data_IF_872543851910
#
_entry.id   IF_872543851910
#
_cell.length_a   1.000
_cell.length_b   1.000
_cell.length_c   1.000
_cell.angle_alpha   90.00
_cell.angle_beta   90.00
_cell.angle_gamma   90.00
#
_symmetry.space_group_name_H-M   'P 1'
#
loop_
_entity.id
_entity.type
_entity.pdbx_description
1 polymer ?
#
# COMPACT_ATOMS: atom_id res chain seq x y z
N UNK A 1 19.96 3.51 -7.75
CA UNK A 1 20.02 2.89 -6.69
C UNK A 1 18.58 1.78 -6.54
N UNK A 2 19.19 0.69 -6.97
CA UNK A 2 17.81 -0.46 -6.87
C UNK A 2 17.32 -0.51 -5.63
N UNK A 3 16.24 -0.46 -5.35
CA UNK A 3 15.74 -1.00 -4.23
C UNK A 3 15.09 -2.13 -4.65
N UNK A 4 15.65 -3.19 -4.25
CA UNK A 4 15.55 -4.49 -4.18
C UNK A 4 14.27 -4.60 -2.84
N UNK A 5 13.56 -5.52 -3.43
CA UNK A 5 12.29 -6.12 -2.33
C UNK A 5 11.62 -7.10 -2.67
N UNK A 6 12.40 -7.98 -1.92
CA UNK A 6 11.67 -9.23 -2.34
C UNK A 6 10.03 -10.00 -1.91
N UNK A 7 9.19 -9.99 -3.24
CA UNK A 7 8.00 -10.78 -3.28
C UNK A 7 7.41 -11.18 -4.68
N UNK A 8 7.90 -12.04 -5.01
CA UNK A 8 7.39 -12.61 -6.23
C UNK A 8 6.27 -12.10 -6.97
N UNK A 9 5.82 -11.45 -8.26
CA UNK A 9 4.25 -11.16 -9.07
C UNK A 9 3.64 -12.83 -8.92
N UNK A 10 3.19 -13.06 -7.65
CA UNK A 10 2.32 -14.05 -7.27
C UNK A 10 0.56 -13.78 -8.38
N UNK A 11 0.33 -13.93 -9.66
CA UNK A 11 -0.83 -13.89 -9.84
C UNK A 11 -2.21 -15.05 -9.01
N UNK A 12 -2.45 -14.25 -8.41
CA UNK A 12 -3.58 -14.62 -7.76
C UNK A 12 -5.39 -14.37 -8.20
N UNK A 13 -6.13 -15.35 -7.99
CA UNK A 13 -7.62 -15.08 -9.07
C UNK A 13 -8.01 -13.19 -8.75
N UNK A 14 -7.49 -12.70 -7.59
CA UNK A 14 -7.51 -11.56 -7.24
C UNK A 14 -6.60 -10.28 -7.98
N UNK A 15 -5.88 -10.83 -8.12
CA UNK A 15 -4.64 -10.28 -9.14
C UNK A 15 -3.95 -10.43 -10.25
N UNK A 16 -4.90 -10.70 -10.99
CA UNK A 16 -4.57 -11.44 -12.29
C UNK A 16 -3.17 -10.61 -13.43
N UNK A 17 -2.98 -9.45 -13.19
CA UNK A 17 -1.61 -8.78 -12.96
C UNK A 17 -0.38 -9.68 -12.57
N UNK A 18 -0.55 -9.90 -11.61
CA UNK A 18 0.72 -10.56 -10.58
C UNK A 18 1.50 -8.87 -9.92
N UNK A 19 0.92 -8.24 -9.88
CA UNK A 19 1.16 -6.79 -9.64
C UNK A 19 2.15 -6.91 -8.28
N UNK A 20 2.75 -6.13 -8.01
CA UNK A 20 3.52 -5.76 -6.62
C UNK A 20 2.48 -5.60 -5.45
N UNK A 21 3.10 -5.46 -4.24
CA UNK A 21 2.37 -4.27 -3.61
C UNK A 21 2.76 -2.96 -3.37
N UNK A 22 3.87 -2.57 -4.47
CA UNK A 22 3.90 -1.45 -4.79
C UNK A 22 3.42 -0.45 -6.27
N UNK A 23 2.79 -1.37 -6.66
CA UNK A 23 1.87 -1.12 -7.71
C UNK A 23 0.63 -1.19 -7.79
N UNK A 24 -0.25 -1.51 -6.91
CA UNK A 24 -1.28 -2.08 -6.84
C UNK A 24 -2.37 -0.93 -6.29
N UNK A 25 -1.60 -0.42 -5.45
CA UNK A 25 -2.43 0.58 -4.58
C UNK A 25 -1.85 1.94 -4.47
N UNK A 26 -1.48 1.95 -5.58
CA UNK A 26 -0.49 3.70 -5.63
C UNK A 26 -1.49 4.98 -5.06
N UNK A 27 -2.71 4.86 -5.40
CA UNK A 27 -3.54 6.45 -5.20
C UNK A 27 -3.31 6.15 -3.65
N UNK A 28 -3.82 5.24 -2.55
CA UNK A 28 -4.17 5.03 -1.22
C UNK A 28 -2.65 5.10 -0.69
N UNK A 29 -1.29 4.62 -1.44
CA UNK A 29 0.35 4.27 -0.66
C UNK A 29 0.19 6.16 -0.97
N UNK A 30 -0.13 6.65 -2.20
CA UNK A 30 0.56 8.22 -2.15
C UNK A 30 -0.16 9.27 -1.05
N UNK A 31 -1.13 8.90 -1.06
CA UNK A 31 -2.48 10.16 -0.10
C UNK A 31 -1.43 9.97 1.24
N UNK A 32 -1.67 8.70 1.94
CA UNK A 32 -1.18 8.33 3.05
C UNK A 32 0.45 8.50 3.10
N UNK A 33 1.35 8.53 2.25
CA UNK A 33 2.66 8.94 2.31
C UNK A 33 3.15 10.43 2.12
N UNK A 34 2.10 10.99 1.55
CA UNK A 34 1.61 12.62 1.88
C UNK A 34 1.26 12.92 3.11
N UNK A 35 0.11 12.09 3.54
CA UNK A 35 -0.20 12.64 5.25
C UNK A 35 0.54 12.83 5.64
N UNK A 36 1.82 11.64 6.11
CA UNK A 36 2.48 11.37 6.85
C UNK A 36 3.54 12.35 7.00
N UNK A 37 3.58 13.22 5.63
CA UNK A 37 4.61 14.16 5.36
C UNK A 37 4.57 15.41 5.82
N UNK A 38 3.12 15.47 5.77
CA UNK A 38 2.40 16.31 6.00
C UNK A 38 2.42 17.23 7.74
N UNK A 39 1.57 15.70 8.17
CA UNK A 39 0.88 15.55 9.37
C UNK A 39 2.06 15.36 10.86
N UNK A 40 3.33 15.44 9.81
CA UNK A 40 4.19 14.82 11.28
C UNK A 40 4.34 13.75 12.31
N UNK A 41 4.23 14.39 13.62
CA UNK A 41 4.17 13.96 14.75
C UNK A 41 2.43 13.48 15.04
N UNK A 42 1.81 14.13 14.01
CA UNK A 42 -0.01 13.54 14.25
C UNK A 42 -0.40 12.57 13.53
N UNK A 43 0.73 11.92 12.56
CA UNK A 43 0.32 11.53 11.34
C UNK A 43 -0.02 10.21 11.51
N UNK A 44 0.02 9.48 12.81
CA UNK A 44 -0.56 8.46 13.02
C UNK A 44 -1.92 8.52 13.90
N UNK A 45 -2.41 9.33 14.38
CA UNK A 45 -4.24 9.52 14.67
C UNK A 45 -4.31 10.24 13.53
N UNK A 46 -4.01 11.16 12.71
CA UNK A 46 -4.90 11.58 11.92
C UNK A 46 -4.90 11.41 10.43
N UNK A 47 -3.36 10.17 9.96
CA UNK A 47 -4.01 9.32 8.64
C UNK A 47 -4.04 7.93 8.90
N UNK A 48 -4.86 8.09 10.23
CA UNK A 48 -5.34 5.83 10.24
C UNK A 48 -6.16 5.89 9.33
N UNK A 49 -7.28 6.67 8.89
CA UNK A 49 -8.07 6.31 7.49
C UNK A 49 -7.23 5.97 6.32
N UNK A 50 -6.12 6.63 5.96
CA UNK A 50 -5.15 6.35 4.79
C UNK A 50 -4.82 4.83 4.99
N UNK A 51 -3.99 4.80 6.05
CA UNK A 51 -3.60 3.20 6.63
C UNK A 51 -4.60 2.46 6.03
N UNK A 52 -6.17 2.61 6.50
CA UNK A 52 -6.72 1.34 7.03
C UNK A 52 -7.40 1.24 5.02
N UNK A 53 -8.04 2.13 4.14
CA UNK A 53 -7.97 2.40 2.98
C UNK A 53 -6.69 1.97 2.52
N UNK A 54 -5.54 1.63 2.54
CA UNK A 54 -4.34 1.02 1.89
C UNK A 54 -4.60 0.17 1.83
N UNK A 55 -4.79 -0.66 3.09
CA UNK A 55 -4.34 -2.23 3.83
C UNK A 55 -6.00 -2.92 3.19
N UNK A 56 -6.73 -2.45 3.11
CA UNK A 56 -8.26 -2.46 2.78
C UNK A 56 -7.60 -3.05 1.23
N UNK A 57 -7.46 -2.40 0.06
CA UNK A 57 -6.80 -2.17 -1.13
C UNK A 57 -5.95 -3.18 -1.35
N UNK A 58 -4.72 -3.55 -0.17
CA UNK A 58 -4.35 -4.62 -0.23
C UNK A 58 -4.85 -5.87 -0.09
N UNK A 59 -5.66 -6.34 0.77
CA UNK A 59 -6.19 -7.07 1.34
C UNK A 59 -7.59 -7.75 0.19
N UNK A 60 -8.25 -6.94 -0.51
CA UNK A 60 -9.14 -6.82 -1.69
C UNK A 60 -8.77 -7.86 -2.64
N UNK A 61 -6.84 -7.53 -3.10
CA UNK A 61 -5.99 -8.20 -4.16
C UNK A 61 -5.50 -9.18 -3.27
N UNK A 62 -5.52 -9.83 -1.65
CA UNK A 62 -5.21 -11.21 -1.33
C UNK A 62 -3.78 -10.81 -1.26
N UNK A 63 -3.24 -9.59 -0.72
CA UNK A 63 -1.92 -9.49 0.11
C UNK A 63 -2.43 -9.07 1.68
N UNK A 64 -1.41 -10.23 2.44
CA UNK A 64 -1.42 -9.98 3.97
C UNK A 64 -0.29 -9.13 4.23
N UNK A 65 -1.06 -8.32 4.73
CA UNK A 65 0.19 -7.22 5.44
C UNK A 65 -0.18 -6.80 6.99
#
# INVERSE_FOLDING_TARGET
MAKENNNAPTATEKNPQGLKPCCVCLETKKARDTCFFEKGDDAEQKCHYLVAAHRKCMEDLGFKI
#
